data_IF_610982391606
#
_entry.id   IF_610982391606
#
_cell.length_a   1.000
_cell.length_b   1.000
_cell.length_c   1.000
_cell.angle_alpha   90.00
_cell.angle_beta   90.00
_cell.angle_gamma   90.00
#
_symmetry.space_group_name_H-M   'P 1'
#
loop_
_entity.id
_entity.type
_entity.pdbx_description
1 polymer ?
#
# COMPACT_ATOMS: atom_id res chain seq x y z
N UNK A 1 10.18 31.49 -8.29
CA UNK A 1 10.47 30.72 -7.64
C UNK A 1 9.52 29.99 -6.80
N UNK A 2 8.88 29.06 -6.90
CA UNK A 2 7.99 28.34 -6.03
C UNK A 2 8.39 27.84 -4.49
N UNK A 3 7.43 28.45 -3.77
CA UNK A 3 7.99 27.99 -2.36
C UNK A 3 8.37 26.61 -2.23
N UNK A 4 9.51 26.49 -1.04
CA UNK A 4 9.65 25.23 -0.67
C UNK A 4 8.31 24.31 0.26
N UNK A 5 7.80 23.32 -0.53
CA UNK A 5 6.94 22.32 -0.33
C UNK A 5 6.45 22.55 1.54
N UNK A 6 5.55 22.65 2.50
CA UNK A 6 5.03 22.90 3.54
C UNK A 6 4.55 21.56 4.02
N UNK A 7 4.07 20.25 3.44
CA UNK A 7 3.88 19.36 3.39
C UNK A 7 4.60 17.84 3.75
N UNK A 8 4.69 17.09 4.38
CA UNK A 8 5.54 16.00 4.06
C UNK A 8 4.38 14.51 4.64
N UNK A 9 5.00 13.92 3.13
CA UNK A 9 3.85 12.02 3.02
C UNK A 9 4.96 11.40 3.43
N UNK A 10 4.61 10.85 4.42
CA UNK A 10 5.75 9.56 4.81
C UNK A 10 4.67 7.97 4.00
N UNK A 11 5.12 7.55 3.44
CA UNK A 11 3.88 6.37 2.38
C UNK A 11 5.13 5.60 2.94
N UNK A 12 4.39 4.21 2.20
CA UNK A 12 5.01 2.86 2.47
C UNK A 12 5.76 2.96 0.42
N UNK A 13 7.01 2.76 0.63
CA UNK A 13 7.56 2.15 -0.65
C UNK A 13 7.07 1.79 -1.84
N UNK A 14 6.48 1.15 -1.77
CA UNK A 14 4.88 -0.12 -2.00
C UNK A 14 3.70 0.70 -3.00
N UNK A 15 3.40 1.91 -2.38
CA UNK A 15 2.76 3.02 -3.18
C UNK A 15 3.39 4.14 -3.37
N UNK A 16 4.69 4.47 -2.79
CA UNK A 16 5.13 5.45 -3.24
C UNK A 16 5.43 6.24 -4.66
N UNK A 17 5.44 5.70 -5.57
CA UNK A 17 4.90 5.75 -7.31
C UNK A 17 3.95 6.10 -7.39
N UNK A 18 3.00 5.69 -7.24
CA UNK A 18 0.98 5.53 -7.34
C UNK A 18 1.01 7.46 -6.80
N UNK A 19 1.26 7.86 -5.84
CA UNK A 19 1.30 9.05 -4.62
C UNK A 19 1.91 10.01 -5.42
N UNK A 20 3.67 9.57 -5.84
CA UNK A 20 4.33 10.91 -6.39
C UNK A 20 3.55 11.04 -7.61
N UNK A 21 2.88 10.12 -8.33
CA UNK A 21 1.81 10.40 -9.70
C UNK A 21 0.95 11.55 -9.76
N UNK A 22 -0.03 11.19 -8.47
CA UNK A 22 -1.23 11.42 -8.23
C UNK A 22 -0.83 13.04 -7.52
N UNK A 23 0.22 13.27 -6.55
CA UNK A 23 0.09 14.50 -6.04
C UNK A 23 0.93 15.48 -8.03
N UNK A 24 1.58 14.73 -8.51
CA UNK A 24 1.73 15.77 -10.03
C UNK A 24 0.82 16.18 -10.61
N UNK A 25 0.06 14.73 -10.91
CA UNK A 25 -1.37 14.91 -11.49
C UNK A 25 -2.14 15.81 -11.04
N UNK A 26 -2.28 15.69 -9.49
CA UNK A 26 -3.15 16.96 -9.26
C UNK A 26 -2.42 18.23 -8.89
N UNK A 27 -1.35 18.91 -9.39
CA UNK A 27 -0.07 19.43 -8.97
C UNK A 27 -0.53 20.20 -7.59
N UNK A 28 -0.32 19.39 -6.69
CA UNK A 28 -0.17 19.53 -5.12
C UNK A 28 1.57 20.02 -5.27
N UNK A 29 2.13 21.26 -5.37
CA UNK A 29 3.11 21.49 -4.98
C UNK A 29 3.84 21.92 -3.83
N UNK A 30 2.94 21.90 -3.03
CA UNK A 30 3.14 22.03 -1.79
C UNK A 30 3.28 20.99 -0.64
N UNK A 31 2.98 19.73 -1.66
CA UNK A 31 3.28 17.97 -0.34
C UNK A 31 4.27 17.73 -1.22
N UNK A 32 5.59 16.79 -0.39
CA UNK A 32 6.81 16.23 -0.73
C UNK A 32 6.63 15.33 -0.40
N UNK A 33 6.99 13.98 -0.82
CA UNK A 33 6.54 12.64 -0.73
C UNK A 33 7.89 11.84 -0.77
N UNK A 34 8.15 11.06 1.03
CA UNK A 34 9.12 10.02 1.43
C UNK A 34 8.60 8.66 1.49
N UNK A 35 9.51 7.74 1.67
CA UNK A 35 8.53 6.76 1.88
C UNK A 35 9.61 5.81 2.70
N UNK A 36 9.36 4.28 3.65
CA UNK A 36 10.21 3.68 3.84
C UNK A 36 10.45 2.43 3.13
N UNK A 37 11.28 1.41 3.56
CA UNK A 37 11.55 0.56 2.24
C UNK A 37 10.31 -0.41 1.69
N UNK A 38 10.45 -0.79 0.93
CA UNK A 38 9.48 -1.46 0.25
C UNK A 38 8.91 -2.65 1.31
N UNK A 39 10.45 -3.54 1.58
CA UNK A 39 10.51 -4.92 1.80
C UNK A 39 9.99 -4.98 3.52
N UNK A 40 9.66 -3.63 4.59
CA UNK A 40 9.01 -3.80 5.38
C UNK A 40 7.77 -3.95 5.45
N UNK A 41 7.13 -4.23 4.43
CA UNK A 41 5.59 -5.19 3.68
C UNK A 41 5.75 -6.72 4.48
N UNK A 42 6.92 -7.47 4.09
CA UNK A 42 7.20 -8.95 4.89
C UNK A 42 7.72 -8.53 6.46
N UNK A 43 7.89 -7.32 7.35
CA UNK A 43 8.26 -7.26 8.50
C UNK A 43 7.56 -5.95 9.48
N UNK A 44 6.31 -6.13 9.27
CA UNK A 44 5.25 -5.10 9.64
C UNK A 44 5.89 -4.61 11.16
N UNK A 45 6.60 -5.13 11.92
CA UNK A 45 6.77 -4.72 13.20
C UNK A 45 7.92 -4.04 13.08
N UNK A 46 8.82 -3.38 12.00
CA UNK A 46 9.57 -2.79 11.82
C UNK A 46 9.12 -0.99 11.38
N UNK A 47 7.84 -1.04 10.89
CA UNK A 47 6.75 0.56 10.12
C UNK A 47 6.94 1.26 11.90
N UNK A 48 6.74 1.24 12.80
CA UNK A 48 6.44 2.02 13.57
C UNK A 48 7.76 2.49 14.08
N UNK A 49 8.62 2.44 14.72
CA UNK A 49 10.10 2.78 14.68
C UNK A 49 10.42 3.19 13.10
N UNK A 50 10.51 3.03 12.28
CA UNK A 50 10.49 3.73 10.79
C UNK A 50 9.85 4.80 10.84
N UNK A 51 8.39 4.93 10.88
CA UNK A 51 7.69 5.77 10.73
C UNK A 51 8.25 7.05 11.60
N UNK A 52 8.47 6.79 13.35
CA UNK A 52 8.85 7.45 14.21
C UNK A 52 10.52 8.52 13.76
N UNK A 53 11.27 7.38 13.10
CA UNK A 53 12.73 8.11 12.91
C UNK A 53 12.17 8.95 11.50
N UNK A 54 11.52 9.01 10.85
CA UNK A 54 11.02 10.08 9.28
C UNK A 54 10.15 10.92 9.76
N UNK A 55 9.55 10.43 11.23
CA UNK A 55 8.61 11.86 11.58
C UNK A 55 9.80 13.04 12.50
N UNK A 56 10.41 12.22 13.02
CA UNK A 56 11.46 13.78 14.06
C UNK A 56 12.13 14.09 12.94
N UNK A 57 13.04 12.91 12.40
CA UNK A 57 14.06 13.77 10.71
C UNK A 57 13.74 15.29 10.20
N UNK A 58 12.14 15.55 10.03
CA UNK A 58 11.91 16.01 8.92
C UNK A 58 11.12 17.21 10.02
N UNK A 59 10.72 17.11 11.48
CA UNK A 59 9.93 17.84 11.67
C UNK A 59 10.58 19.33 11.73
N UNK A 60 11.83 19.66 11.65
CA UNK A 60 12.29 20.98 11.98
C UNK A 60 12.11 21.79 9.76
N UNK A 61 11.69 20.98 9.44
CA UNK A 61 11.97 21.57 7.59
C UNK A 61 10.43 21.41 7.24
N UNK A 62 9.55 21.02 7.93
CA UNK A 62 7.85 20.76 6.82
C UNK A 62 7.01 21.56 8.12
N UNK A 63 6.01 22.44 7.95
CA UNK A 63 4.76 22.38 8.40
C UNK A 63 4.53 21.72 9.04
N UNK A 64 3.93 20.68 8.28
CA UNK A 64 2.70 19.75 8.09
C UNK A 64 3.52 17.82 8.02
N UNK A 65 3.16 17.03 8.52
CA UNK A 65 3.56 15.86 8.38
C UNK A 65 2.33 14.51 8.33
N UNK A 66 2.56 14.48 7.07
CA UNK A 66 0.79 13.24 7.48
C UNK A 66 1.55 11.54 7.00
N UNK A 67 1.22 10.90 7.38
CA UNK A 67 1.10 9.35 7.62
C UNK A 67 0.59 8.39 6.85
N UNK A 68 0.66 8.50 5.85
CA UNK A 68 -0.53 7.40 4.62
C UNK A 68 0.47 6.19 5.01
N UNK A 69 0.15 5.60 6.12
CA UNK A 69 -0.23 4.13 6.80
C UNK A 69 -1.45 3.62 7.14
N UNK A 70 -1.90 2.68 6.77
CA UNK A 70 -3.03 1.99 7.51
C UNK A 70 -1.98 1.10 8.81
N UNK A 71 -2.54 0.41 9.33
CA UNK A 71 -2.10 -0.41 10.55
C UNK A 71 -1.23 -1.82 9.89
N UNK A 72 -1.26 -2.05 8.89
CA UNK A 72 -0.85 -3.41 8.26
C UNK A 72 -0.37 -3.93 8.98
N UNK A 73 -1.55 -4.74 10.02
CA UNK A 73 -0.59 -5.94 11.10
C UNK A 73 -0.11 -5.40 12.12
N UNK A 74 0.08 -3.79 12.19
CA UNK A 74 1.58 -3.61 13.65
C UNK A 74 0.65 -3.89 14.82
N UNK A 75 -0.79 -3.85 15.14
CA UNK A 75 -1.11 -4.05 15.89
C UNK A 75 -1.59 -3.07 16.50
N UNK A 76 -2.01 -1.83 16.01
CA UNK A 76 -2.20 -0.63 16.64
C UNK A 76 -0.96 0.39 16.53
N UNK A 77 -0.07 -0.07 16.60
CA UNK A 77 1.54 0.51 16.97
C UNK A 77 1.74 1.58 16.06
N UNK A 78 1.32 1.19 14.93
CA UNK A 78 1.55 2.92 14.34
C UNK A 78 0.79 3.94 14.52
N UNK A 79 -0.70 3.89 15.18
CA UNK A 79 -1.58 4.81 15.35
C UNK A 79 -0.92 5.33 16.69
N UNK A 80 -0.46 4.73 18.04
CA UNK A 80 0.20 4.59 19.31
C UNK A 80 1.67 5.99 18.79
N UNK A 81 2.27 5.65 17.71
CA UNK A 81 3.58 6.56 17.31
C UNK A 81 2.90 7.57 16.43
N UNK A 82 1.82 7.61 16.03
CA UNK A 82 0.95 9.37 15.25
C UNK A 82 0.42 10.20 16.60
N UNK A 83 0.22 9.17 17.44
CA UNK A 83 -0.53 9.98 18.71
C UNK A 83 0.29 10.67 19.51
N UNK A 84 1.87 9.80 19.94
CA UNK A 84 2.70 10.02 20.27
C UNK A 84 3.45 11.38 19.90
N UNK A 85 3.62 11.66 18.46
CA UNK A 85 4.39 12.18 17.69
C UNK A 85 2.95 13.86 17.22
N UNK A 86 1.83 13.58 17.56
CA UNK A 86 1.33 14.46 17.16
C UNK A 86 0.82 14.51 15.65
N UNK A 87 0.77 13.66 15.00
CA UNK A 87 0.88 13.60 13.60
C UNK A 87 -0.72 13.04 12.93
N UNK A 88 -0.91 13.28 12.17
CA UNK A 88 -2.45 12.86 11.35
C UNK A 88 -1.96 11.91 10.19
N UNK A 89 -2.35 11.08 10.41
CA UNK A 89 -2.39 9.58 9.69
C UNK A 89 -3.78 9.31 8.60
N UNK A 90 -3.56 8.32 7.91
CA UNK A 90 -4.69 7.92 6.87
C UNK A 90 -5.60 7.35 7.67
N UNK A 91 -4.97 6.22 8.72
CA UNK A 91 -5.91 5.22 9.43
C UNK A 91 -6.04 4.56 8.29
N UNK A 92 -7.11 3.43 9.24
CA UNK A 92 -7.45 2.08 8.13
C UNK A 92 -6.57 1.09 8.61
N UNK A 93 -7.25 -0.37 8.55
CA UNK A 93 -6.56 -1.82 8.94
C UNK A 93 -5.66 -2.01 7.91
N UNK A 94 -5.78 -1.83 7.17
CA UNK A 94 -4.76 -2.61 5.45
C UNK A 94 -4.99 -1.34 3.80
N UNK A 95 -3.77 -1.54 3.34
CA UNK A 95 -4.20 -0.20 2.57
C UNK A 95 -4.96 -0.85 1.57
N UNK A 96 -5.22 -2.00 0.94
CA UNK A 96 -6.28 -2.52 0.53
C UNK A 96 -7.56 -1.76 0.57
N UNK A 97 -7.93 -1.53 2.17
CA UNK A 97 -8.87 -1.01 2.14
C UNK A 97 -8.99 0.47 2.36
N UNK A 98 -8.07 1.12 2.17
CA UNK A 98 -7.82 2.34 1.23
C UNK A 98 -8.13 2.23 0.14
N UNK A 99 -7.63 1.89 -0.61
CA UNK A 99 -7.53 2.22 -2.12
C UNK A 99 -9.16 1.34 -2.76
N UNK A 100 -9.96 0.53 -1.79
CA UNK A 100 -11.39 -0.06 -2.09
C UNK A 100 -12.57 0.77 -1.86
N UNK A 101 -11.97 1.42 -0.32
CA UNK A 101 -12.80 2.51 0.30
C UNK A 101 -13.67 1.64 1.04
N UNK A 102 -13.17 1.51 2.45
CA UNK A 102 -13.89 0.86 3.72
C UNK A 102 -15.14 -0.32 3.36
N UNK A 103 -16.34 0.38 2.02
CA UNK A 103 -17.25 0.01 2.23
C UNK A 103 -17.21 -1.57 1.36
N UNK A 104 -16.59 -1.08 0.54
CA UNK A 104 -16.28 -1.98 -0.99
C UNK A 104 -15.31 -3.23 -0.44
N UNK A 105 -14.39 -2.70 0.53
CA UNK A 105 -13.50 -3.55 1.19
C UNK A 105 -14.26 -4.44 2.04
N UNK A 106 -15.03 -4.05 2.91
CA UNK A 106 -16.21 -4.85 3.90
C UNK A 106 -16.94 -5.97 2.75
N UNK A 107 -17.52 -5.27 2.31
CA UNK A 107 -18.43 -6.20 0.89
C UNK A 107 -17.21 -7.46 -0.05
N UNK A 108 -15.78 -7.43 -0.12
CA UNK A 108 -15.36 -8.23 -0.96
C UNK A 108 -14.80 -9.18 0.31
N UNK A 109 -14.65 -8.89 1.51
CA UNK A 109 -14.05 -9.44 2.67
C UNK A 109 -15.16 -10.67 3.17
N UNK A 110 -16.96 -9.94 3.13
CA UNK A 110 -17.86 -10.70 3.89
C UNK A 110 -18.01 -11.80 2.13
N UNK A 111 -17.83 -11.22 0.71
CA UNK A 111 -18.32 -12.72 -0.22
C UNK A 111 -16.99 -13.58 -0.27
N UNK A 112 -15.41 -13.64 0.06
CA UNK A 112 -14.92 -14.41 0.33
C UNK A 112 -13.77 -13.56 0.91
N UNK A 113 -13.35 -13.86 2.25
CA UNK A 113 -12.28 -13.52 3.16
C UNK A 113 -11.26 -14.75 2.94
N UNK A 114 -11.35 -15.16 2.11
CA UNK A 114 -10.11 -15.90 1.44
C UNK A 114 -9.34 -15.11 -0.01
N UNK A 115 -8.95 -13.94 0.41
CA UNK A 115 -8.96 -13.36 -0.75
C UNK A 115 -7.82 -12.63 -0.97
N UNK A 116 -6.40 -13.36 -2.27
CA UNK A 116 -5.06 -12.39 -2.18
C UNK A 116 -5.50 -11.56 -2.81
N UNK A 117 -4.94 -9.97 -1.93
CA UNK A 117 -5.17 -8.82 -2.67
C UNK A 117 -3.69 -8.23 -3.80
N UNK A 118 -4.00 -7.95 -4.85
CA UNK A 118 -2.78 -6.84 -5.84
C UNK A 118 -2.97 -5.68 -5.80
N UNK A 119 -2.44 -4.87 -5.96
CA UNK A 119 -1.67 -3.72 -6.24
C UNK A 119 -1.33 -3.49 -7.42
N UNK A 120 -1.26 -2.41 -8.82
CA UNK A 120 -0.47 -2.33 -9.55
C UNK A 120 1.01 -2.41 -9.32
N UNK A 121 1.66 -1.53 -8.14
CA UNK A 121 2.79 -2.27 -7.83
C UNK A 121 3.10 -3.55 -7.49
N UNK A 122 2.49 -4.64 -6.50
CA UNK A 122 2.56 -6.14 -6.30
C UNK A 122 2.31 -6.83 -7.34
N UNK A 123 1.81 -6.60 -7.99
CA UNK A 123 1.38 -6.94 -10.14
C UNK A 123 2.85 -7.16 -10.44
N UNK A 124 3.21 -5.56 -10.57
CA UNK A 124 4.63 -5.39 -11.44
C UNK A 124 5.64 -6.45 -10.64
N UNK A 125 5.41 -6.24 -8.94
CA UNK A 125 6.52 -7.03 -8.80
C UNK A 125 6.64 -8.38 -7.89
N UNK A 126 5.56 -9.16 -8.51
CA UNK A 126 4.92 -10.27 -7.85
C UNK A 126 5.70 -11.46 -7.86
N UNK A 127 6.58 -11.56 -9.08
CA UNK A 127 7.73 -12.47 -9.02
C UNK A 127 8.53 -12.21 -8.04
N UNK A 128 9.17 -11.08 -7.79
CA UNK A 128 10.63 -11.09 -7.05
C UNK A 128 9.93 -11.27 -6.00
N UNK A 129 8.79 -10.03 -5.01
CA UNK A 129 8.62 -10.03 -3.98
C UNK A 129 7.55 -10.94 -3.54
N UNK A 130 6.63 -11.67 -3.73
CA UNK A 130 6.16 -12.91 -3.71
C UNK A 130 6.50 -13.89 -3.95
N UNK A 131 6.69 -14.48 -5.40
CA UNK A 131 7.20 -15.86 -5.85
C UNK A 131 8.44 -16.18 -5.53
N UNK A 132 9.33 -15.32 -5.54
CA UNK A 132 10.59 -15.60 -5.19
C UNK A 132 11.04 -14.78 -3.74
N UNK A 133 10.51 -14.24 -3.17
CA UNK A 133 10.62 -13.80 -1.90
C UNK A 133 10.30 -14.62 -1.08
N UNK A 134 8.92 -15.77 -1.21
CA UNK A 134 8.87 -16.86 -0.47
C UNK A 134 9.28 -18.02 -0.78
N UNK A 135 10.19 -18.11 -1.62
CA UNK A 135 10.72 -19.06 -2.20
C UNK A 135 9.96 -20.35 -3.00
N UNK A 136 8.75 -20.02 -3.75
CA UNK A 136 7.86 -20.84 -4.55
C UNK A 136 8.30 -21.21 -5.54
N UNK A 137 9.98 -20.68 -6.31
CA UNK A 137 10.42 -20.57 -7.28
C UNK A 137 11.53 -22.00 -6.39
N UNK A 138 12.04 -22.51 -5.69
CA UNK A 138 12.92 -23.12 -5.45
C UNK A 138 12.38 -24.62 -4.19
N UNK A 139 11.23 -24.18 -3.83
CA UNK A 139 10.14 -24.79 -3.11
C UNK A 139 8.34 -24.72 -3.13
N UNK A 140 7.85 -25.74 -4.73
CA UNK A 140 6.68 -25.06 -4.97
C UNK A 140 5.42 -25.92 -4.17
N UNK A 141 6.52 -27.00 -3.45
CA UNK A 141 5.28 -27.24 -2.04
C UNK A 141 5.02 -25.76 -1.17
N UNK A 142 5.44 -24.75 -0.67
CA UNK A 142 5.07 -23.74 -0.02
C UNK A 142 3.73 -22.84 -0.67
N UNK A 143 3.72 -23.07 -2.04
CA UNK A 143 2.63 -22.54 -2.76
C UNK A 143 0.86 -23.11 -1.68
N UNK A 144 1.24 -24.53 -1.83
CA UNK A 144 0.13 -24.97 -0.87
C UNK A 144 -0.07 -24.76 0.52
N UNK A 145 1.05 -24.14 0.87
CA UNK A 145 1.19 -23.50 2.51
C UNK A 145 0.73 -22.51 2.77
N UNK A 146 1.56 -21.81 1.53
CA UNK A 146 0.85 -19.77 1.85
C UNK A 146 -0.56 -19.44 0.74
N UNK A 147 -0.81 -20.00 0.21
CA UNK A 147 -2.32 -19.88 -1.10
C UNK A 147 -3.18 -20.97 -0.90
N UNK A 148 -3.09 -21.84 0.19
CA UNK A 148 -4.16 -22.82 0.10
C UNK A 148 -5.52 -22.84 1.07
N UNK A 149 -5.67 -21.55 1.33
CA UNK A 149 -6.67 -20.91 2.27
C UNK A 149 -7.29 -20.34 1.34
N UNK A 150 -6.54 -19.78 0.26
CA UNK A 150 -7.31 -18.25 -0.61
C UNK A 150 -7.71 -19.16 -1.19
N UNK A 151 -8.63 -18.63 -1.97
CA UNK A 151 -9.64 -18.87 -3.19
C UNK A 151 -9.40 -18.04 -4.59
N UNK A 152 -9.08 -16.54 -4.49
CA UNK A 152 -8.82 -15.61 -5.59
C UNK A 152 -7.77 -14.69 -5.40
N UNK A 153 -7.27 -14.18 -6.53
CA UNK A 153 -6.58 -13.31 -6.03
C UNK A 153 -7.32 -12.07 -6.54
N UNK A 154 -7.58 -11.10 -5.81
CA UNK A 154 -8.39 -9.71 -6.04
C UNK A 154 -7.26 -8.37 -6.42
N UNK A 155 -7.29 -7.74 -8.14
CA UNK A 155 -6.51 -7.11 -7.99
C UNK A 155 -7.31 -5.73 -8.48
N UNK A 156 -6.74 -4.95 -7.20
CA UNK A 156 -7.31 -3.56 -7.54
C UNK A 156 -6.52 -2.96 -7.98
N UNK A 157 -7.02 -2.08 -9.16
CA UNK A 157 -6.25 -1.50 -10.72
C UNK A 157 -6.61 0.06 -10.23
N UNK A 158 -5.43 0.51 -10.46
CA UNK A 158 -5.12 1.96 -9.94
C UNK A 158 -5.43 2.68 -10.88
N UNK A 159 -4.84 1.97 -12.52
CA UNK A 159 -4.86 2.66 -14.10
C UNK A 159 -5.22 1.45 -14.74
N UNK A 160 -5.52 2.18 -15.82
CA UNK A 160 -6.31 1.33 -17.25
C UNK A 160 -4.58 0.82 -17.59
N UNK A 161 -4.05 0.02 -17.35
CA UNK A 161 -2.93 -0.26 -17.84
C UNK A 161 -3.15 -1.94 -18.50
N UNK A 162 -3.13 -2.22 -19.44
CA UNK A 162 -3.62 -3.69 -20.08
C UNK A 162 -2.26 -4.68 -20.04
N UNK A 163 -0.99 -3.97 -19.65
CA UNK A 163 0.00 -4.69 -19.49
C UNK A 163 0.00 -5.31 -17.63
N UNK A 164 -0.88 -4.35 -17.05
CA UNK A 164 -0.77 -4.88 -15.38
C UNK A 164 -1.76 -5.70 -15.14
N UNK A 165 -2.82 -5.89 -16.05
CA UNK A 165 -3.32 -6.37 -15.99
C UNK A 165 -3.09 -7.83 -16.20
N UNK A 166 -2.23 -8.00 -17.34
CA UNK A 166 -1.54 -9.64 -17.86
C UNK A 166 -0.61 -10.00 -16.61
N UNK A 167 -0.17 -9.27 -16.10
CA UNK A 167 0.72 -9.13 -15.19
C UNK A 167 -0.22 -9.74 -13.79
N UNK A 168 -0.86 -8.85 -13.52
CA UNK A 168 -1.88 -9.39 -12.27
C UNK A 168 -2.90 -11.01 -12.88
N UNK A 169 -3.00 -11.51 -13.99
CA UNK A 169 -3.62 -12.51 -14.52
C UNK A 169 -2.04 -13.75 -14.60
N UNK A 170 -1.50 -13.19 -14.90
CA UNK A 170 0.08 -14.10 -14.75
C UNK A 170 0.30 -14.42 -13.19
N UNK A 171 -0.15 -13.36 -12.29
CA UNK A 171 0.59 -13.90 -10.81
C UNK A 171 -0.55 -14.47 -10.54
N UNK A 172 -1.77 -14.48 -10.56
CA UNK A 172 -3.13 -15.54 -10.04
C UNK A 172 -3.35 -16.78 -10.65
N UNK A 173 -2.65 -16.77 -12.12
CA UNK A 173 -2.34 -18.57 -12.52
C UNK A 173 -1.26 -18.90 -12.15
N UNK A 174 0.33 -18.08 -11.54
CA UNK A 174 1.14 -19.15 -10.59
C UNK A 174 1.16 -19.42 -9.36
N UNK A 175 0.16 -18.91 -8.78
CA UNK A 175 -0.22 -19.16 -7.42
C UNK A 175 -1.71 -19.99 -7.44
N UNK A 176 -2.44 -19.95 -8.79
CA UNK A 176 -3.53 -21.18 -8.60
C UNK A 176 -4.98 -20.69 -8.23
N UNK A 177 -4.98 -19.49 -8.25
CA UNK A 177 -6.21 -19.04 -7.29
C UNK A 177 -6.80 -18.11 -8.98
N UNK A 178 -8.21 -18.11 -8.59
CA UNK A 178 -9.23 -17.25 -9.62
C UNK A 178 -8.85 -16.08 -9.65
N UNK A 179 -8.83 -15.54 -10.81
CA UNK A 179 -9.08 -13.68 -11.23
C UNK A 179 -9.80 -13.06 -10.80
N UNK A 180 -9.99 -11.84 -10.00
CA UNK A 180 -10.95 -10.83 -10.38
C UNK A 180 -9.95 -9.28 -10.25
N UNK A 181 -10.16 -9.07 -11.16
CA UNK A 181 -10.58 -7.18 -11.04
C UNK A 181 -10.94 -6.49 -10.92
N UNK A 182 -11.14 -5.56 -10.03
CA UNK A 182 -11.78 -4.04 -9.98
C UNK A 182 -10.81 -3.10 -10.07
N UNK A 183 -11.51 -2.11 -10.79
CA UNK A 183 -10.94 -0.80 -11.08
C UNK A 183 -10.96 -0.29 -9.48
N UNK A 184 -10.27 1.20 -8.83
CA UNK A 184 -10.21 1.45 -7.62
C UNK A 184 -9.75 2.83 -7.60
N UNK A 185 -8.73 3.00 -8.28
CA UNK A 185 -7.79 4.38 -8.53
C UNK A 185 -6.87 4.23 -7.08
N UNK A 186 -7.29 5.49 -6.87
CA UNK A 186 -6.47 5.81 -5.59
C UNK A 186 -7.20 6.10 -4.27
N UNK A 187 -8.14 5.97 -4.41
CA UNK A 187 -9.05 5.59 -3.33
C UNK A 187 -9.14 6.75 -1.97
N UNK A 188 -9.23 6.48 -0.95
CA UNK A 188 -8.81 7.31 0.00
C UNK A 188 -7.47 7.67 0.14
N UNK A 189 -6.82 7.51 -0.64
CA UNK A 189 -5.66 8.16 -0.73
C UNK A 189 -5.86 9.41 -1.10
N UNK A 190 -6.70 9.53 -2.22
CA UNK A 190 -6.48 10.58 -3.14
C UNK A 190 -7.46 11.72 -1.97
N UNK A 191 -8.79 11.21 -1.98
CA UNK A 191 -9.12 11.78 -1.33
C UNK A 191 -8.64 12.32 0.46
N UNK A 192 -7.94 11.64 0.68
CA UNK A 192 -7.37 12.39 2.35
C UNK A 192 -6.33 13.02 1.52
N UNK A 193 -5.18 13.07 0.51
CA UNK A 193 -4.32 14.56 0.11
C UNK A 193 -5.39 15.42 0.00
N UNK A 194 -6.17 15.45 -0.95
CA UNK A 194 -7.13 16.85 -1.63
C UNK A 194 -7.41 17.50 -0.31
N UNK A 195 -7.60 17.05 0.84
CA UNK A 195 -7.94 18.08 1.88
C UNK A 195 -6.50 19.04 3.10
N UNK A 196 -5.28 18.24 2.52
CA UNK A 196 -4.19 19.15 3.27
C UNK A 196 -3.45 19.59 2.19
#
# INVERSE_FOLDING_TARGET
MTAPPSTLVICCGAVAREILGLVRERAWEHIEVTCLPANFHNTPENLPEGIRAKIRANRKSYTNILVLYSDCGSGGRIQAVLDEEGVQGIGGAHCYEVFSGSENFRRMMAEEPGSFFLTDFLARHFEKLVFRGLGLDRFPQLRKKYFGKYKKVVYLAQSEDPELRKLAESAAVSVGLAFEMRQTGYGDFERFLATH
#
